data_IF_577296122216
#
_entry.id   IF_577296122216
#
_cell.length_a   1.000
_cell.length_b   1.000
_cell.length_c   1.000
_cell.angle_alpha   90.00
_cell.angle_beta   90.00
_cell.angle_gamma   90.00
#
_symmetry.space_group_name_H-M   'P 1'
#
loop_
_entity.id
_entity.type
_entity.pdbx_description
1 polymer ?
#
# COMPACT_ATOMS: atom_id res chain seq x y z
N UNK A 1 39.72 -22.01 -2.26
CA UNK A 1 40.35 -21.72 -3.50
C UNK A 1 39.39 -20.44 -4.03
N UNK A 2 39.65 -19.60 -3.61
CA UNK A 2 38.95 -18.68 -4.12
C UNK A 2 39.30 -17.53 -5.31
N UNK A 3 38.51 -17.78 -6.71
CA UNK A 3 38.22 -16.94 -8.20
C UNK A 3 38.17 -15.28 -7.65
N UNK A 4 39.36 -14.38 -7.99
CA UNK A 4 38.69 -12.90 -8.03
C UNK A 4 38.56 -13.17 -9.45
N UNK A 5 37.73 -11.86 -9.98
CA UNK A 5 36.90 -11.17 -11.20
C UNK A 5 37.43 -9.65 -11.73
N UNK A 6 37.59 -9.63 -12.71
CA UNK A 6 38.38 -8.02 -12.75
C UNK A 6 37.66 -6.70 -12.52
N UNK A 7 38.30 -5.80 -12.69
CA UNK A 7 37.70 -4.42 -12.90
C UNK A 7 37.72 -3.60 -14.22
N UNK A 8 36.80 -3.34 -15.02
CA UNK A 8 37.44 -2.35 -16.08
C UNK A 8 37.49 -1.02 -15.84
N UNK A 9 38.26 -0.20 -16.39
CA UNK A 9 38.70 0.75 -16.56
C UNK A 9 38.44 1.63 -17.59
N UNK A 10 37.80 2.36 -17.95
CA UNK A 10 37.50 3.00 -19.35
C UNK A 10 38.47 4.35 -19.63
N UNK A 11 39.25 4.55 -20.12
CA UNK A 11 39.88 5.52 -20.31
C UNK A 11 39.55 6.73 -21.62
N UNK A 12 38.56 7.46 -21.34
CA UNK A 12 38.46 8.41 -22.54
C UNK A 12 39.06 9.18 -22.71
N UNK A 13 39.69 9.40 -24.35
CA UNK A 13 40.90 10.50 -24.92
C UNK A 13 40.02 11.81 -25.22
N UNK A 14 40.02 12.86 -25.25
CA UNK A 14 39.45 13.77 -26.21
C UNK A 14 40.74 14.54 -26.19
N UNK A 15 40.44 14.78 -28.03
CA UNK A 15 41.96 15.57 -28.64
C UNK A 15 41.52 17.19 -28.21
N UNK A 16 42.52 17.35 -28.54
CA UNK A 16 42.97 19.37 -28.25
C UNK A 16 42.71 20.50 -29.01
N UNK A 17 42.02 19.57 -29.99
CA UNK A 17 41.67 20.97 -31.29
C UNK A 17 40.60 21.19 -31.80
N UNK A 18 39.56 22.11 -30.99
CA UNK A 18 38.69 23.17 -31.34
C UNK A 18 38.41 24.31 -30.40
N UNK A 19 39.47 25.04 -30.42
CA UNK A 19 39.64 26.22 -30.06
C UNK A 19 39.17 27.14 -31.14
N UNK A 20 38.58 27.88 -30.84
CA UNK A 20 38.30 29.20 -31.38
C UNK A 20 36.48 29.20 -32.24
N UNK A 21 35.78 29.69 -31.42
CA UNK A 21 34.87 31.18 -31.93
C UNK A 21 33.62 31.45 -31.50
N UNK A 22 33.42 32.45 -30.82
CA UNK A 22 32.45 32.88 -30.14
C UNK A 22 31.23 32.93 -30.37
N UNK A 23 30.23 32.39 -29.76
CA UNK A 23 29.01 33.30 -29.64
C UNK A 23 27.82 32.43 -28.48
N UNK A 24 27.71 33.76 -27.46
CA UNK A 24 27.29 33.22 -26.12
C UNK A 24 25.97 32.56 -26.24
N UNK A 25 25.80 31.41 -25.62
CA UNK A 25 24.73 30.57 -24.85
C UNK A 25 25.10 30.94 -23.32
N UNK A 26 24.36 30.97 -22.71
CA UNK A 26 24.31 30.90 -21.16
C UNK A 26 24.41 29.56 -20.20
N UNK A 27 25.08 29.65 -19.46
CA UNK A 27 25.56 28.38 -18.96
C UNK A 27 24.41 27.65 -18.22
N UNK A 28 23.21 27.45 -18.85
CA UNK A 28 22.49 26.37 -18.26
C UNK A 28 23.10 25.68 -16.91
N UNK A 29 23.52 26.31 -15.44
CA UNK A 29 23.42 25.32 -14.37
C UNK A 29 22.55 24.45 -14.51
N UNK A 30 23.62 23.12 -14.33
CA UNK A 30 22.86 21.96 -13.42
C UNK A 30 22.37 22.25 -12.36
N UNK A 31 21.05 22.90 -11.87
CA UNK A 31 20.45 23.03 -10.79
C UNK A 31 20.46 21.62 -9.66
N UNK A 32 21.02 21.52 -9.23
CA UNK A 32 20.68 20.80 -8.25
C UNK A 32 19.03 20.74 -7.87
N UNK A 33 18.38 19.52 -8.02
CA UNK A 33 16.78 19.62 -8.17
C UNK A 33 16.32 19.89 -6.87
N UNK A 34 15.95 21.08 -6.11
CA UNK A 34 15.44 21.66 -5.31
C UNK A 34 15.03 20.80 -4.07
N UNK A 35 16.07 21.32 -2.81
CA UNK A 35 15.99 20.25 -1.76
C UNK A 35 14.14 20.85 -1.32
N UNK A 36 13.23 20.02 -1.40
CA UNK A 36 11.92 20.23 -0.73
C UNK A 36 12.42 20.08 0.77
N UNK A 37 12.63 21.16 1.82
CA UNK A 37 12.47 20.68 3.39
C UNK A 37 11.16 19.94 3.69
N UNK A 38 11.04 18.96 3.42
CA UNK A 38 9.95 17.55 3.77
C UNK A 38 10.59 17.42 5.20
N UNK A 39 9.12 17.77 6.21
CA UNK A 39 8.56 16.98 7.23
C UNK A 39 9.38 15.63 6.85
N UNK A 40 9.83 15.16 7.95
CA UNK A 40 10.41 13.42 8.09
C UNK A 40 9.81 12.38 9.21
N UNK A 41 9.48 11.42 8.93
CA UNK A 41 9.23 10.48 10.01
C UNK A 41 10.62 10.14 10.36
N UNK A 42 10.80 9.26 11.54
CA UNK A 42 11.62 8.92 12.00
C UNK A 42 11.20 7.82 13.34
N UNK A 43 12.21 7.30 14.22
CA UNK A 43 11.73 6.43 15.10
C UNK A 43 12.31 7.21 17.18
N UNK A 44 11.69 7.32 17.45
CA UNK A 44 12.37 7.61 18.81
C UNK A 44 13.09 6.22 19.42
N UNK A 45 13.90 6.78 20.69
CA UNK A 45 14.28 5.79 21.56
C UNK A 45 12.97 4.56 21.93
N UNK A 46 12.49 4.98 22.14
CA UNK A 46 11.02 3.79 22.51
C UNK A 46 10.32 2.86 21.86
N UNK A 47 11.05 3.11 20.38
CA UNK A 47 10.61 2.42 19.08
C UNK A 47 9.38 3.00 18.23
N UNK A 48 8.92 4.01 18.38
CA UNK A 48 7.79 4.79 18.08
C UNK A 48 7.44 5.60 17.48
N UNK A 49 7.30 5.80 16.04
CA UNK A 49 6.75 6.88 15.09
C UNK A 49 7.07 8.01 15.58
N UNK A 50 8.07 8.76 14.84
CA UNK A 50 7.51 10.42 15.26
C UNK A 50 7.58 11.25 14.17
N UNK A 51 7.25 12.63 13.91
CA UNK A 51 7.08 13.48 12.73
C UNK A 51 7.69 14.48 13.17
N UNK A 52 8.85 14.48 12.61
CA UNK A 52 10.27 15.54 12.61
C UNK A 52 9.86 16.80 11.73
N UNK A 53 10.00 17.78 12.32
CA UNK A 53 9.86 19.21 11.72
C UNK A 53 11.42 19.58 10.35
N UNK A 54 11.07 19.95 9.94
CA UNK A 54 12.01 20.86 8.68
C UNK A 54 13.45 21.14 9.61
N UNK A 55 14.47 20.37 9.31
CA UNK A 55 15.81 20.58 9.88
C UNK A 55 16.35 22.60 9.29
N UNK A 56 15.57 22.93 8.49
CA UNK A 56 15.90 24.20 8.32
C UNK A 56 15.08 25.18 7.84
N UNK A 57 15.17 26.27 8.40
CA UNK A 57 14.55 27.46 8.36
C UNK A 57 13.83 28.06 7.11
N UNK A 58 13.80 27.66 6.16
CA UNK A 58 13.09 27.95 4.85
C UNK A 58 11.79 28.02 4.56
N UNK A 59 11.42 29.38 4.16
CA UNK A 59 9.48 29.07 3.82
C UNK A 59 9.15 27.99 3.30
N UNK A 60 8.83 27.52 4.19
CA UNK A 60 7.96 25.65 3.53
C UNK A 60 6.49 26.09 2.55
N UNK A 61 6.95 25.60 1.80
CA UNK A 61 5.67 25.24 1.06
C UNK A 61 4.92 24.21 1.39
N UNK A 62 4.26 23.73 2.54
CA UNK A 62 3.96 22.70 3.14
C UNK A 62 2.84 22.15 2.35
N UNK A 63 2.71 21.32 1.39
CA UNK A 63 1.45 20.97 0.95
C UNK A 63 0.66 20.98 2.20
N UNK A 64 -0.71 21.29 2.05
CA UNK A 64 -1.73 21.12 2.84
C UNK A 64 -2.22 19.10 2.98
N UNK A 65 -1.50 18.09 2.24
CA UNK A 65 -1.63 17.17 2.74
C UNK A 65 -0.38 16.50 3.53
N UNK A 66 0.70 17.18 3.62
CA UNK A 66 1.98 17.30 4.23
C UNK A 66 1.59 17.50 6.09
N UNK A 67 0.90 18.63 6.15
CA UNK A 67 0.20 19.16 7.38
C UNK A 67 -0.65 18.30 8.26
N UNK A 68 -1.76 17.44 7.03
CA UNK A 68 -2.67 16.48 7.40
C UNK A 68 -1.88 15.56 8.31
N UNK A 69 -1.22 14.91 7.15
CA UNK A 69 0.15 13.83 7.82
C UNK A 69 0.35 14.17 8.76
N UNK A 70 1.48 14.97 9.24
CA UNK A 70 1.69 15.78 10.59
C UNK A 70 1.05 15.76 11.54
N UNK A 71 -0.44 16.09 11.48
CA UNK A 71 -1.43 16.43 12.52
C UNK A 71 -1.94 15.61 12.88
N UNK A 72 -2.24 14.56 12.27
CA UNK A 72 -2.23 12.90 12.47
C UNK A 72 -1.50 12.01 13.36
N UNK A 73 0.10 11.98 12.80
CA UNK A 73 0.81 11.54 13.79
C UNK A 73 0.84 12.33 15.22
N UNK A 74 0.69 13.93 15.74
CA UNK A 74 0.47 13.92 16.75
C UNK A 74 -0.50 13.79 17.60
N UNK A 75 -1.34 13.27 17.01
CA UNK A 75 -1.99 12.33 17.56
C UNK A 75 -2.87 11.05 18.09
N UNK A 76 -2.19 10.52 17.10
CA UNK A 76 -2.02 8.90 17.49
C UNK A 76 -1.10 8.29 15.91
N UNK A 77 0.10 6.90 16.47
CA UNK A 77 0.90 6.79 15.23
C UNK A 77 0.18 6.00 14.56
N UNK A 78 -1.58 5.29 14.77
CA UNK A 78 -2.30 4.73 14.03
C UNK A 78 -2.76 5.60 13.04
N UNK A 79 -3.36 7.05 13.65
CA UNK A 79 -4.30 7.78 12.62
C UNK A 79 -2.89 8.38 11.35
N UNK A 80 -1.68 8.82 12.11
CA UNK A 80 -1.20 8.99 10.81
C UNK A 80 -0.22 8.19 9.53
N UNK A 81 -0.20 6.48 10.53
CA UNK A 81 -0.02 5.52 9.60
C UNK A 81 -1.19 5.42 8.67
N UNK A 82 -2.38 5.00 8.98
CA UNK A 82 -3.47 5.54 8.05
C UNK A 82 -3.76 6.22 7.13
N UNK A 83 -3.82 7.80 7.48
CA UNK A 83 -3.76 8.68 6.90
C UNK A 83 -2.96 8.93 5.73
N UNK A 84 -1.99 8.17 6.20
CA UNK A 84 -0.49 7.80 5.12
C UNK A 84 -0.79 6.91 3.71
N UNK A 85 -1.36 5.65 4.23
CA UNK A 85 -1.80 5.07 3.23
C UNK A 85 -3.05 5.23 2.56
N UNK A 86 -3.93 6.36 3.33
CA UNK A 86 -5.69 6.91 2.55
C UNK A 86 -4.93 7.94 1.66
N UNK A 87 -3.69 8.43 1.42
CA UNK A 87 -3.52 9.69 0.73
C UNK A 87 -3.10 9.49 -0.96
N UNK A 88 -3.75 9.65 -1.58
CA UNK A 88 -3.61 9.65 -2.86
C UNK A 88 -2.48 10.30 -3.71
N UNK A 89 -1.56 11.34 -3.07
CA UNK A 89 -0.74 11.96 -3.23
C UNK A 89 0.67 11.00 -3.18
N UNK A 90 1.19 10.72 -4.27
CA UNK A 90 2.43 10.05 -4.74
C UNK A 90 3.50 10.41 -5.27
N UNK A 91 3.06 12.61 -5.94
CA UNK A 91 4.33 12.78 -5.94
C UNK A 91 4.97 13.37 -5.03
N UNK A 92 6.32 13.17 -5.30
CA UNK A 92 7.71 13.75 -4.40
C UNK A 92 7.49 13.35 -3.28
N UNK A 93 7.07 12.44 -2.42
CA UNK A 93 7.10 11.94 -0.67
C UNK A 93 8.76 11.63 -0.90
N UNK A 94 9.11 11.58 0.11
CA UNK A 94 10.65 11.40 0.40
C UNK A 94 10.59 10.14 0.61
N UNK A 95 11.54 9.24 0.71
CA UNK A 95 12.08 7.78 0.60
C UNK A 95 10.77 7.19 2.14
N UNK A 96 11.30 8.06 3.38
CA UNK A 96 11.05 7.44 4.19
C UNK A 96 9.17 7.17 4.51
N UNK A 97 8.35 8.63 3.58
CA UNK A 97 7.09 8.53 3.96
C UNK A 97 6.37 7.30 3.21
N UNK A 98 7.01 6.92 1.74
CA UNK A 98 6.99 6.10 1.11
C UNK A 98 6.76 4.32 1.57
N UNK A 99 7.81 4.01 2.44
CA UNK A 99 8.23 3.25 3.33
C UNK A 99 7.39 2.90 4.70
N UNK A 100 6.46 3.80 5.08
CA UNK A 100 5.93 3.91 6.18
C UNK A 100 4.11 3.42 5.28
N UNK A 101 4.11 4.39 4.04
CA UNK A 101 3.17 4.37 3.21
C UNK A 101 2.80 2.71 3.38
N UNK A 102 3.85 2.18 2.44
CA UNK A 102 3.67 1.09 1.88
C UNK A 102 3.67 -0.51 3.16
N UNK A 103 4.53 -0.03 4.56
CA UNK A 103 3.76 -0.39 5.54
C UNK A 103 2.31 -0.36 5.71
N UNK A 104 2.09 0.32 6.25
CA UNK A 104 0.54 0.27 6.50
C UNK A 104 0.22 0.08 5.16
N UNK A 105 -0.09 0.16 4.26
CA UNK A 105 -0.65 -0.35 2.72
C UNK A 105 -0.30 -1.62 2.97
N UNK A 106 0.33 -2.96 3.48
CA UNK A 106 0.07 -3.83 3.33
C UNK A 106 -0.62 -4.69 4.48
N UNK A 107 -0.76 -3.27 5.71
CA UNK A 107 -1.68 -3.77 6.50
C UNK A 107 -3.25 -3.89 6.34
N UNK A 108 -3.24 -2.84 5.37
CA UNK A 108 -4.62 -2.27 5.10
C UNK A 108 -4.78 -3.63 4.44
N UNK A 109 -4.14 -3.85 3.23
CA UNK A 109 -4.41 -5.30 2.10
C UNK A 109 -4.70 -6.23 3.22
N UNK A 110 -4.06 -7.18 4.16
CA UNK A 110 -4.48 -7.89 5.04
C UNK A 110 -6.00 -7.91 5.53
N UNK A 111 -6.01 -6.72 6.15
CA UNK A 111 -7.15 -5.84 6.78
C UNK A 111 -8.55 -6.01 5.60
N UNK A 112 -8.43 -5.97 4.64
CA UNK A 112 -9.05 -6.15 3.91
C UNK A 112 -9.57 -7.05 3.44
N UNK A 113 -8.53 -8.23 3.42
CA UNK A 113 -8.98 -10.02 3.32
C UNK A 113 -9.30 -10.61 4.10
N UNK A 114 -9.46 -9.86 5.33
CA UNK A 114 -10.27 -10.52 6.56
C UNK A 114 -11.77 -9.87 6.24
N UNK A 115 -12.79 -11.07 6.09
CA UNK A 115 -14.00 -11.30 6.32
C UNK A 115 -14.65 -11.11 8.04
N UNK A 116 -14.69 -10.15 8.50
CA UNK A 116 -15.40 -10.07 9.56
C UNK A 116 -16.66 -11.16 10.19
N UNK A 117 -16.59 -11.60 11.03
CA UNK A 117 -17.41 -12.68 11.70
C UNK A 117 -18.95 -11.81 12.25
N UNK A 118 -18.40 -10.66 12.44
CA UNK A 118 -19.33 -9.70 12.83
C UNK A 118 -19.25 -8.71 12.31
N UNK A 119 -19.96 -7.80 11.41
CA UNK A 119 -19.74 -6.63 10.63
C UNK A 119 -19.45 -5.02 11.67
N UNK A 120 -20.07 -5.01 12.97
CA UNK A 120 -19.47 -4.43 13.78
C UNK A 120 -18.37 -4.37 14.48
N UNK A 121 -18.10 -5.53 14.64
CA UNK A 121 -16.57 -6.16 15.48
C UNK A 121 -15.60 -6.89 14.96
N UNK A 122 -14.57 -5.82 14.33
CA UNK A 122 -13.45 -7.01 13.75
C UNK A 122 -12.12 -7.35 14.52
N UNK A 123 -11.70 -8.52 14.97
CA UNK A 123 -10.80 -9.05 15.29
C UNK A 123 -9.80 -8.26 15.38
N UNK A 124 -8.54 -8.34 16.32
CA UNK A 124 -7.39 -7.57 16.17
C UNK A 124 -6.60 -9.06 15.16
N UNK A 125 -5.71 -7.92 14.16
CA UNK A 125 -4.55 -9.28 13.23
C UNK A 125 -3.81 -10.03 13.89
N UNK A 126 -3.40 -10.96 13.56
CA UNK A 126 -2.24 -11.58 14.18
C UNK A 126 -1.27 -10.42 14.20
N UNK A 127 -0.34 -10.50 14.86
CA UNK A 127 1.12 -9.41 14.37
C UNK A 127 2.17 -10.11 13.48
N UNK A 128 2.83 -9.34 12.55
CA UNK A 128 3.74 -9.65 11.69
C UNK A 128 4.62 -10.87 12.23
N UNK A 129 4.83 -11.54 11.09
CA UNK A 129 5.50 -12.87 11.29
C UNK A 129 6.77 -12.82 11.11
N UNK A 130 7.43 -13.46 11.65
CA UNK A 130 9.05 -12.91 11.34
C UNK A 130 9.61 -12.84 9.69
N UNK A 131 8.50 -13.98 8.76
CA UNK A 131 8.70 -14.24 7.45
C UNK A 131 8.37 -13.02 7.06
N UNK A 132 7.54 -11.87 7.25
CA UNK A 132 7.12 -10.60 7.06
C UNK A 132 7.97 -9.51 7.53
N UNK A 133 8.06 -9.83 8.84
CA UNK A 133 9.06 -8.32 8.74
C UNK A 133 10.58 -8.19 8.88
N UNK A 134 10.91 -9.70 8.49
CA UNK A 134 12.41 -9.44 7.33
C UNK A 134 12.62 -8.52 6.86
N UNK A 135 11.53 -8.74 5.31
CA UNK A 135 12.23 -7.89 4.48
C UNK A 135 11.37 -6.47 4.57
N UNK A 136 10.70 -6.16 5.61
CA UNK A 136 10.28 -4.47 5.77
C UNK A 136 11.28 -3.87 6.87
N UNK A 137 12.48 -4.66 7.38
CA UNK A 137 13.61 -4.61 7.82
C UNK A 137 14.60 -3.89 7.22
N UNK A 138 15.06 -4.96 6.19
CA UNK A 138 15.88 -4.93 5.14
C UNK A 138 15.50 -3.68 3.62
N UNK A 139 14.77 -3.46 4.16
CA UNK A 139 14.30 -2.20 3.06
C UNK A 139 14.24 -0.61 3.44
N UNK A 140 14.03 -0.66 4.76
CA UNK A 140 14.38 0.43 5.33
C UNK A 140 14.78 1.81 5.02
N UNK A 141 14.90 2.53 4.81
CA UNK A 141 15.06 3.53 3.93
C UNK A 141 16.31 4.45 5.25
N UNK A 142 17.47 4.89 4.94
CA UNK A 142 17.85 6.19 5.76
C UNK A 142 17.49 7.15 6.33
N UNK A 143 16.63 6.97 8.14
CA UNK A 143 15.90 8.25 8.63
C UNK A 143 16.28 7.92 10.04
N UNK A 144 16.16 9.42 10.50
CA UNK A 144 16.08 9.39 11.72
C UNK A 144 15.89 8.24 12.78
N UNK A 145 16.51 7.99 13.83
CA UNK A 145 16.35 6.96 14.77
C UNK A 145 16.46 5.65 13.94
N UNK A 146 16.67 5.31 12.72
CA UNK A 146 16.86 4.05 12.13
C UNK A 146 17.68 2.36 13.13
N UNK A 147 18.15 3.50 13.74
CA UNK A 147 19.10 2.48 15.02
C UNK A 147 18.25 1.66 15.75
N UNK A 148 16.93 2.22 16.35
CA UNK A 148 15.45 1.47 17.41
C UNK A 148 14.89 0.84 16.08
N UNK A 149 15.43 0.85 14.90
CA UNK A 149 14.12 0.03 14.05
C UNK A 149 14.47 -1.39 14.12
N UNK A 150 13.48 -2.11 14.82
CA UNK A 150 13.36 -3.73 15.09
C UNK A 150 12.66 -4.36 14.49
N UNK A 151 12.45 -6.05 14.88
CA UNK A 151 11.42 -7.10 14.77
C UNK A 151 10.32 -6.62 15.56
N UNK A 152 10.48 -6.62 16.89
CA UNK A 152 10.07 -6.27 17.65
C UNK A 152 9.34 -5.28 17.73
N UNK A 153 10.08 -4.22 17.61
CA UNK A 153 9.40 -2.35 17.13
C UNK A 153 8.47 -2.39 15.99
N UNK A 154 8.55 -3.58 14.77
CA UNK A 154 7.68 -3.38 13.42
C UNK A 154 6.34 -3.84 14.18
N UNK A 155 6.11 -4.66 14.90
CA UNK A 155 5.53 -5.79 15.35
C UNK A 155 4.59 -4.74 16.30
N UNK A 156 5.52 -4.16 16.87
CA UNK A 156 4.27 -3.24 18.35
C UNK A 156 3.81 -2.18 17.45
N UNK A 157 4.35 -1.23 16.25
CA UNK A 157 3.45 -0.34 15.29
C UNK A 157 2.84 -0.89 14.64
N UNK A 158 2.92 -2.19 14.19
CA UNK A 158 1.51 -2.83 13.24
C UNK A 158 0.42 -2.93 14.42
N UNK A 159 0.42 -3.86 15.27
CA UNK A 159 -0.47 -3.68 16.48
C UNK A 159 -0.67 -2.63 16.95
N UNK A 160 -0.12 -1.40 17.57
CA UNK A 160 -0.86 0.03 17.39
C UNK A 160 -1.75 0.54 16.16
N UNK A 161 -1.23 0.24 14.68
CA UNK A 161 -2.36 0.66 13.59
C UNK A 161 -3.60 -0.12 13.75
N UNK A 162 -3.20 -1.45 14.30
CA UNK A 162 -4.56 -2.67 14.11
C UNK A 162 -5.62 -2.18 15.30
N UNK A 163 -4.99 -1.92 16.28
CA UNK A 163 -5.71 -1.34 17.59
C UNK A 163 -6.68 -0.04 17.13
N UNK A 164 -5.93 0.78 16.73
CA UNK A 164 -6.35 1.90 16.40
C UNK A 164 -7.63 2.11 15.39
N UNK A 165 -7.31 0.81 14.22
CA UNK A 165 -8.30 0.67 13.46
C UNK A 165 -9.32 0.08 13.46
N UNK A 166 -9.10 -1.01 14.67
CA UNK A 166 -10.27 -1.55 15.85
C UNK A 166 -11.04 -1.00 16.17
N UNK A 167 -10.54 0.25 17.27
CA UNK A 167 -11.63 1.32 17.57
C UNK A 167 -12.34 1.98 16.81
N UNK A 168 -11.96 2.39 15.46
CA UNK A 168 -12.58 3.21 14.34
C UNK A 168 -13.56 2.86 14.11
N UNK A 169 -13.35 1.30 13.79
CA UNK A 169 -14.49 0.67 13.03
C UNK A 169 -15.52 0.34 13.93
N UNK A 170 -15.40 0.62 15.31
CA UNK A 170 -16.54 0.46 16.41
C UNK A 170 -17.08 1.71 16.30
N UNK A 171 -17.14 2.50 16.05
CA UNK A 171 -17.08 4.11 16.20
C UNK A 171 -17.63 4.16 15.14
N UNK A 172 -17.56 3.50 13.60
CA UNK A 172 -18.10 3.57 12.07
C UNK A 172 -19.35 2.40 12.05
N UNK A 173 -19.73 1.78 13.08
CA UNK A 173 -20.53 0.47 12.92
C UNK A 173 -20.01 -0.82 11.92
N UNK A 174 -19.18 -0.32 11.14
CA UNK A 174 -18.83 -1.00 10.28
C UNK A 174 -17.21 -0.88 9.53
N UNK A 175 -16.16 -2.01 9.14
CA UNK A 175 -15.23 -1.78 8.45
C UNK A 175 -15.70 -1.09 6.59
N UNK A 176 -16.03 -1.82 6.14
CA UNK A 176 -16.85 -0.86 4.85
C UNK A 176 -17.31 0.59 5.19
N UNK A 177 -17.71 0.94 5.92
CA UNK A 177 -18.44 1.84 6.53
C UNK A 177 -17.08 3.27 6.96
N UNK A 178 -16.75 2.68 7.67
CA UNK A 178 -15.01 3.36 7.95
C UNK A 178 -14.86 3.25 6.62
N UNK A 179 -13.88 2.40 6.27
CA UNK A 179 -13.12 2.85 4.69
C UNK A 179 -13.83 3.54 4.08
N UNK A 180 -15.05 3.57 3.46
CA UNK A 180 -15.71 4.39 2.54
C UNK A 180 -15.50 5.75 2.38
N UNK A 181 -15.46 6.21 4.41
CA UNK A 181 -15.33 7.65 4.58
C UNK A 181 -14.14 8.16 4.63
N UNK A 182 -12.94 7.82 4.74
CA UNK A 182 -12.08 7.59 5.64
C UNK A 182 -10.42 7.10 4.63
N UNK A 183 -10.76 6.19 3.64
CA UNK A 183 -9.36 6.13 2.36
C UNK A 183 -10.72 4.95 1.36
N UNK A 184 -11.54 5.87 1.01
CA UNK A 184 -12.45 5.26 -0.23
C UNK A 184 -11.72 3.95 -1.40
N UNK A 185 -10.66 4.31 -1.81
CA UNK A 185 -9.63 3.47 -2.21
C UNK A 185 -9.29 2.11 -1.99
N UNK A 186 -9.78 2.04 -0.52
CA UNK A 186 -9.73 0.95 0.21
C UNK A 186 -10.97 0.04 0.49
N UNK A 187 -11.06 -0.98 -0.07
CA UNK A 187 -12.91 -1.91 0.33
C UNK A 187 -12.03 -3.51 0.58
N UNK A 188 -13.13 -4.02 1.04
CA UNK A 188 -12.86 -5.22 0.96
C UNK A 188 -13.06 -6.27 -0.07
N UNK A 189 -12.72 -7.47 -0.13
CA UNK A 189 -12.60 -8.38 -0.90
C UNK A 189 -14.27 -8.69 -1.56
N UNK A 190 -14.93 -8.68 -2.42
CA UNK A 190 -15.89 -9.43 -2.49
C UNK A 190 -15.67 -11.11 -2.10
N UNK A 191 -16.59 -11.71 -1.61
CA UNK A 191 -16.75 -12.99 -1.94
C UNK A 191 -16.98 -13.87 -3.32
N UNK A 192 -16.49 -14.93 -3.36
CA UNK A 192 -16.77 -15.64 -4.09
C UNK A 192 -17.81 -16.91 -4.03
N UNK A 193 -19.20 -16.98 -4.43
CA UNK A 193 -20.12 -17.81 -3.97
C UNK A 193 -20.02 -19.13 -4.74
N UNK A 194 -19.34 -20.51 -4.36
CA UNK A 194 -19.93 -21.13 -5.12
C UNK A 194 -21.20 -22.57 -5.06
N UNK A 195 -22.13 -22.38 -5.88
CA UNK A 195 -23.32 -23.13 -5.75
C UNK A 195 -22.91 -24.14 -6.50
N UNK A 196 -23.13 -25.28 -5.70
CA UNK A 196 -23.15 -26.72 -6.28
C UNK A 196 -24.71 -27.25 -6.78
N UNK A 197 -25.00 -27.67 -8.14
CA UNK A 197 -26.55 -28.44 -8.05
C UNK A 197 -25.97 -30.05 -8.86
N UNK A 198 -26.51 -30.59 -8.14
CA UNK A 198 -26.88 -31.99 -8.67
C UNK A 198 -27.70 -32.34 -10.01
N UNK A 199 -26.85 -32.48 -10.69
CA UNK A 199 -27.57 -33.17 -12.53
C UNK A 199 -27.77 -34.85 -12.53
N UNK A 200 -29.01 -34.97 -12.86
CA UNK A 200 -29.45 -36.45 -12.75
C UNK A 200 -29.91 -37.13 -13.78
N UNK A 201 -29.37 -35.78 -14.93
CA UNK A 201 -29.51 -35.99 -16.22
C UNK A 201 -28.15 -36.65 -17.24
N UNK A 202 -27.20 -35.93 -16.51
CA UNK A 202 -25.76 -36.50 -16.84
C UNK A 202 -25.18 -37.25 -15.44
N UNK A 203 -24.99 -38.77 -15.69
CA UNK A 203 -24.48 -39.68 -15.32
C UNK A 203 -22.64 -39.68 -14.97
N UNK A 204 -22.23 -39.17 -16.15
CA UNK A 204 -20.67 -39.02 -15.89
C UNK A 204 -20.39 -37.32 -15.47
N UNK A 205 -21.58 -36.68 -15.49
CA UNK A 205 -20.78 -35.54 -14.74
C UNK A 205 -22.74 -35.34 -13.57
N UNK A 206 -22.77 -35.88 -12.74
CA UNK A 206 -23.39 -35.85 -11.81
C UNK A 206 -23.47 -34.04 -11.40
N UNK A 207 -22.72 -33.73 -11.19
CA UNK A 207 -22.60 -32.03 -10.62
C UNK A 207 -22.63 -30.97 -11.34
N UNK A 208 -23.12 -29.82 -11.49
CA UNK A 208 -22.56 -28.92 -12.24
C UNK A 208 -21.80 -27.92 -10.78
N UNK A 209 -21.22 -26.94 -11.30
CA UNK A 209 -20.49 -25.82 -10.76
C UNK A 209 -21.01 -24.21 -11.24
N UNK A 210 -21.67 -23.69 -10.21
CA UNK A 210 -21.26 -21.97 -10.78
C UNK A 210 -20.97 -21.26 -9.71
N UNK A 211 -20.20 -20.25 -9.93
CA UNK A 211 -19.46 -19.25 -9.34
C UNK A 211 -20.35 -18.05 -9.28
N UNK A 212 -20.62 -16.78 -8.55
CA UNK A 212 -20.92 -16.20 -8.30
C UNK A 212 -20.06 -14.42 -7.71
N UNK A 213 -19.28 -14.17 -8.15
CA UNK A 213 -19.13 -12.74 -7.30
C UNK A 213 -19.84 -11.97 -6.25
N UNK A 214 -20.42 -12.00 -5.37
CA UNK A 214 -21.06 -11.38 -4.06
C UNK A 214 -19.60 -10.44 -3.42
N UNK A 215 -20.10 -8.90 -4.34
CA UNK A 215 -19.55 -8.04 -3.75
C UNK A 215 -19.96 -7.82 -2.09
N UNK A 216 -18.94 -6.90 -1.61
CA UNK A 216 -19.82 -7.16 0.07
C UNK A 216 -20.33 -5.87 -0.19
N UNK A 217 -22.09 -5.88 0.23
CA UNK A 217 -22.80 -5.12 0.04
C UNK A 217 -22.75 -4.15 0.79
N UNK A 218 -22.19 -2.63 0.50
CA UNK A 218 -22.19 -1.64 1.84
C UNK A 218 -24.01 -1.56 2.15
N UNK A 219 -23.92 -1.13 3.44
CA UNK A 219 -25.37 -1.13 3.74
C UNK A 219 -26.39 0.06 3.62
N UNK A 220 -26.44 0.31 2.64
CA UNK A 220 -26.77 1.35 1.47
C UNK A 220 -27.78 0.63 0.64
N UNK A 221 -28.91 0.07 0.60
CA UNK A 221 -30.36 -0.67 0.19
C UNK A 221 -30.49 0.06 -1.40
N UNK A 222 -29.64 -0.48 -2.02
CA UNK A 222 -30.32 -0.82 -3.36
C UNK A 222 -29.39 -1.07 -4.36
N UNK A 223 -29.61 -2.32 -5.00
CA UNK A 223 -29.01 -2.66 -6.42
C UNK A 223 -29.13 -3.79 -6.51
N UNK A 224 -30.15 -3.32 -7.69
CA UNK A 224 -30.98 -5.27 -8.70
C UNK A 224 -29.24 -5.88 -8.86
N UNK A 225 -30.12 -6.90 -8.84
CA UNK A 225 -28.82 -8.15 -9.89
C UNK A 225 -29.04 -7.69 -11.03
N UNK A 226 -27.86 -7.44 -11.54
CA UNK A 226 -27.43 -7.96 -13.25
C UNK A 226 -27.53 -9.20 -13.18
N UNK A 227 -28.74 -9.96 -13.54
CA UNK A 227 -28.70 -11.03 -14.24
C UNK A 227 -27.72 -11.29 -15.24
N UNK A 228 -26.47 -11.88 -15.37
CA UNK A 228 -26.31 -12.38 -16.66
C UNK A 228 -27.00 -14.26 -16.92
N UNK A 229 -28.37 -13.24 -17.01
CA UNK A 229 -28.87 -14.76 -17.73
C UNK A 229 -28.26 -14.83 -19.01
N UNK A 230 -27.18 -16.22 -18.67
CA UNK A 230 -27.50 -16.85 -20.51
C UNK A 230 -28.65 -17.21 -20.84
N UNK A 231 -28.83 -16.60 -22.19
CA UNK A 231 -30.22 -18.05 -22.94
C UNK A 231 -29.58 -19.20 -22.47
N UNK A 232 -30.92 -20.06 -23.08
CA UNK A 232 -30.64 -21.75 -22.90
C UNK A 232 -31.27 -21.51 -24.64
N UNK A 233 -29.92 -21.19 -25.45
CA UNK A 233 -30.54 -21.45 -27.01
C UNK A 233 -29.71 -23.16 -26.86
N UNK A 234 -30.17 -24.07 -27.73
CA UNK A 234 -29.39 -24.84 -28.01
C UNK A 234 -29.21 -25.50 -29.01
N UNK A 235 -27.88 -24.42 -28.93
CA UNK A 235 -26.63 -25.04 -30.47
C UNK A 235 -25.25 -25.25 -29.51
N UNK A 236 -25.29 -26.41 -30.32
CA UNK A 236 -23.80 -26.97 -29.92
C UNK A 236 -22.79 -26.46 -30.70
N UNK A 237 -21.72 -25.46 -29.35
CA UNK A 237 -20.75 -24.94 -29.82
C UNK A 237 -19.44 -25.79 -29.09
N UNK A 238 -18.63 -26.15 -30.16
CA UNK A 238 -17.44 -27.01 -29.66
C UNK A 238 -16.46 -25.89 -28.77
N UNK A 239 -16.24 -26.65 -27.06
CA UNK A 239 -15.25 -25.18 -27.17
C UNK A 239 -13.71 -25.32 -27.30
N UNK A 240 -13.37 -24.03 -27.30
CA UNK A 240 -11.61 -24.41 -27.69
C UNK A 240 -10.84 -24.75 -26.71
N UNK A 241 -9.79 -25.75 -26.90
CA UNK A 241 -9.10 -26.06 -25.85
C UNK A 241 -8.82 -26.03 -24.33
N UNK A 242 -9.42 -26.68 -23.36
CA UNK A 242 -9.04 -26.36 -21.83
C UNK A 242 -7.83 -26.48 -22.21
N UNK A 243 -7.39 -25.29 -21.41
CA UNK A 243 -5.60 -25.20 -20.58
C UNK A 243 -5.69 -25.74 -19.52
N UNK A 244 -5.15 -26.89 -19.42
CA UNK A 244 -5.12 -28.00 -18.00
C UNK A 244 -4.08 -26.87 -17.77
#
# INVERSE_FOLDING_TARGET
>A
MSYPQPIYTIRIIIPWALLHADTAVSPQTFECRSFNVSFEIGLLPSGHLHCFPPTTDGDSNESAGNARIARAFSRHTGEGLFTLAASKEDADLAPTFVYWRDFAGKYLSERCLLAPTDPGRIDLLEPLCVADTMPLLLSAPPMRGAEYLSAPALQEIWTLLDRWVCEQVHAFDSLAGFLASKAPQWHQVGRVCFHLAENKNDPDYPFAFMATYAPEITGQGRDSPDRFCFPPDGSRHDPPDAIV
#
